data_IF_283746095996
#
_entry.id   IF_283746095996
#
_cell.length_a   1.000
_cell.length_b   1.000
_cell.length_c   1.000
_cell.angle_alpha   90.00
_cell.angle_beta   90.00
_cell.angle_gamma   90.00
#
_symmetry.space_group_name_H-M   'P 1'
#
loop_
_entity.id
_entity.type
_entity.pdbx_description
1 polymer ?
#
# COMPACT_ATOMS: atom_id res chain seq x y z
N UNK A 1 -15.53 4.31 5.38
CA UNK A 1 -14.85 4.02 6.22
C UNK A 1 -13.28 4.78 6.78
N UNK A 2 -13.16 4.57 8.64
CA UNK A 2 -12.36 5.58 8.48
C UNK A 2 -10.67 4.76 8.30
N UNK A 3 -9.54 5.38 7.76
CA UNK A 3 -8.26 4.96 7.59
C UNK A 3 -7.86 4.65 8.60
N UNK A 4 -7.46 3.32 8.38
CA UNK A 4 -7.01 2.71 9.53
C UNK A 4 -5.46 3.16 9.67
N UNK A 5 -5.43 3.12 11.26
CA UNK A 5 -3.95 3.21 12.09
C UNK A 5 -2.88 2.18 11.39
N UNK A 6 -1.68 3.08 10.44
CA UNK A 6 -0.96 2.72 10.30
C UNK A 6 0.38 3.19 10.71
N UNK A 7 1.58 2.59 11.30
CA UNK A 7 2.73 3.01 11.52
C UNK A 7 3.78 2.70 10.79
N UNK A 8 5.32 3.09 10.86
CA UNK A 8 6.35 2.75 9.83
C UNK A 8 6.83 1.12 10.67
N UNK A 9 6.97 0.26 9.56
CA UNK A 9 7.45 -1.04 10.55
C UNK A 9 6.20 -1.74 10.55
N UNK A 10 4.98 -1.82 10.04
CA UNK A 10 3.81 -2.48 10.08
C UNK A 10 3.62 -2.61 8.90
N UNK A 11 2.42 -3.74 8.41
CA UNK A 11 2.23 -4.11 6.92
C UNK A 11 0.47 -3.59 6.77
N UNK A 12 0.28 -3.76 5.84
CA UNK A 12 -0.88 -3.75 5.34
C UNK A 12 -1.30 -4.23 3.77
N UNK A 13 -2.17 -4.31 3.42
CA UNK A 13 -2.46 -5.09 2.53
C UNK A 13 -3.08 -4.03 0.91
N UNK A 14 -2.17 -4.51 0.31
CA UNK A 14 -2.47 -3.70 -1.42
C UNK A 14 -3.44 -4.54 -1.90
N UNK A 15 -4.45 -3.82 -2.11
CA UNK A 15 -5.35 -4.48 -3.60
C UNK A 15 -5.66 -3.69 -4.74
N UNK A 16 -5.77 -4.01 -5.92
CA UNK A 16 -6.16 -3.47 -7.09
C UNK A 16 -8.16 -3.20 -6.93
N UNK A 17 -8.67 -3.86 -7.04
CA UNK A 17 -9.83 -4.15 -6.47
C UNK A 17 -10.58 -5.05 -5.47
N UNK A 18 -11.80 -4.92 -5.27
CA UNK A 18 -12.67 -5.42 -3.59
C UNK A 18 -12.57 -6.86 -3.67
N UNK A 19 -12.19 -7.10 -4.96
CA UNK A 19 -12.51 -8.93 -4.91
C UNK A 19 -11.07 -9.62 -5.14
N UNK A 20 -10.02 -8.80 -5.02
CA UNK A 20 -8.51 -9.00 -5.05
C UNK A 20 -8.16 -9.40 -3.20
N UNK A 21 -7.58 -10.68 -3.62
CA UNK A 21 -7.16 -11.35 -2.17
C UNK A 21 -6.19 -10.54 -1.52
N UNK A 22 -5.69 -9.65 -2.27
CA UNK A 22 -4.50 -8.45 -2.32
C UNK A 22 -2.85 -8.76 -1.71
N UNK A 23 -2.13 -7.92 -1.81
CA UNK A 23 -0.49 -8.19 -1.63
C UNK A 23 -0.13 -7.55 -0.48
N UNK A 24 0.59 -8.76 0.23
CA UNK A 24 1.06 -7.70 2.03
C UNK A 24 2.26 -6.97 1.35
N UNK A 25 2.36 -5.47 2.27
CA UNK A 25 3.33 -4.38 2.11
C UNK A 25 3.50 -3.85 3.29
N UNK A 26 4.84 -3.92 3.22
CA UNK A 26 5.41 -3.37 4.72
C UNK A 26 5.47 -1.83 4.60
N UNK A 27 5.53 -1.04 5.77
CA UNK A 27 5.41 0.57 5.22
C UNK A 27 6.73 0.68 5.87
N UNK A 28 7.59 1.61 5.38
CA UNK A 28 8.15 2.06 5.08
C UNK A 28 8.60 3.36 5.69
N UNK A 29 7.70 3.89 5.81
CA UNK A 29 7.59 5.50 5.50
C UNK A 29 6.14 6.20 4.80
N UNK A 30 5.61 7.13 6.20
CA UNK A 30 4.53 7.42 5.92
C UNK A 30 4.60 9.31 5.45
N UNK A 31 3.99 9.61 4.95
CA UNK A 31 3.94 10.94 4.15
C UNK A 31 3.19 11.90 4.74
N UNK A 32 3.08 12.97 4.64
CA UNK A 32 2.46 14.32 5.06
C UNK A 32 1.39 14.37 4.74
N UNK A 33 0.96 14.31 3.64
CA UNK A 33 -0.14 13.87 2.44
C UNK A 33 -1.00 12.40 3.02
N UNK A 34 -0.58 11.97 4.03
CA UNK A 34 -1.25 10.55 4.37
C UNK A 34 -0.42 9.07 3.37
N UNK A 35 -0.27 9.77 2.25
CA UNK A 35 0.45 8.41 1.12
C UNK A 35 1.59 7.77 2.04
N UNK A 36 1.24 6.51 1.58
CA UNK A 36 2.27 5.31 2.76
C UNK A 36 3.29 5.04 1.27
N UNK A 37 4.95 5.31 1.70
CA UNK A 37 6.03 4.09 1.14
C UNK A 37 5.90 3.18 1.54
N UNK A 38 5.66 1.99 0.32
CA UNK A 38 5.59 0.44 1.07
C UNK A 38 6.88 -0.10 -0.41
N UNK A 39 6.78 -1.58 0.38
CA UNK A 39 7.78 -2.67 0.03
C UNK A 39 6.52 -4.07 -0.40
N UNK A 40 6.40 -4.47 -1.19
CA UNK A 40 5.68 -5.81 -1.76
C UNK A 40 6.55 -6.78 -2.65
N UNK A 41 5.94 -7.67 -2.52
CA UNK A 41 7.02 -8.92 -3.33
C UNK A 41 5.33 -9.48 -3.83
N UNK A 42 5.96 -8.57 -5.59
CA UNK A 42 4.45 -8.93 -6.45
C UNK A 42 4.90 -10.78 -7.12
N UNK A 43 4.74 -11.36 -6.56
CA UNK A 43 5.04 -12.43 -7.78
C UNK A 43 6.86 -12.90 -7.75
N UNK A 44 7.15 -12.06 -7.17
CA UNK A 44 9.10 -12.11 -7.26
C UNK A 44 9.80 -11.84 -5.69
N UNK A 45 11.03 -12.61 -5.25
CA UNK A 45 12.00 -12.38 -4.84
C UNK A 45 12.24 -10.69 -4.22
N UNK A 46 12.05 -10.24 -5.75
CA UNK A 46 12.72 -8.41 -5.40
C UNK A 46 11.46 -8.01 -5.09
N UNK A 47 11.84 -7.07 -3.94
CA UNK A 47 11.08 -5.96 -3.21
C UNK A 47 10.78 -5.26 -4.22
N UNK A 48 9.53 -5.10 -4.82
CA UNK A 48 9.32 -3.68 -5.40
C UNK A 48 8.57 -2.56 -4.34
N UNK A 49 8.72 -1.12 -4.69
CA UNK A 49 8.73 0.11 -3.84
C UNK A 49 7.35 0.64 -4.44
N UNK A 50 6.66 0.84 -3.86
CA UNK A 50 5.70 1.71 -4.39
C UNK A 50 4.82 3.03 -3.47
N UNK A 51 4.29 3.86 -3.93
CA UNK A 51 3.37 4.48 -3.18
C UNK A 51 2.23 4.04 -2.83
N UNK A 52 1.69 3.83 -1.84
CA UNK A 52 -0.38 3.35 -1.82
C UNK A 52 -0.82 4.62 -1.14
N UNK A 53 -2.16 4.68 -1.20
CA UNK A 53 -3.06 5.72 -1.56
C UNK A 53 -4.52 5.28 -0.79
N UNK A 54 -5.44 5.44 0.39
CA UNK A 54 -6.44 4.95 0.83
C UNK A 54 -7.52 4.94 0.19
N UNK A 55 -8.21 4.23 -0.78
CA UNK A 55 -9.55 4.43 -1.10
C UNK A 55 -10.32 4.32 -0.61
N UNK A 56 -10.62 4.88 0.77
CA UNK A 56 -11.82 4.66 1.73
C UNK A 56 -12.50 3.46 1.95
N UNK A 57 -11.31 2.31 1.43
CA UNK A 57 -11.86 0.77 1.36
C UNK A 57 -11.07 0.12 1.77
N UNK A 58 -9.87 0.62 0.81
CA UNK A 58 -8.45 -0.57 0.82
C UNK A 58 -7.34 0.17 0.56
N UNK A 59 -6.76 -0.11 0.51
CA UNK A 59 -4.64 0.48 0.34
C UNK A 59 -4.73 0.38 -1.32
N UNK A 60 -4.36 0.78 -2.00
CA UNK A 60 -4.05 0.62 -3.60
C UNK A 60 -2.55 0.80 -4.00
N UNK A 61 -2.11 0.90 -4.91
CA UNK A 61 -0.84 1.17 -5.43
C UNK A 61 -1.05 2.77 -5.98
N UNK A 62 -0.88 3.77 -5.92
CA UNK A 62 -1.08 4.75 -6.34
C UNK A 62 -0.20 5.03 -7.89
N UNK A 63 -0.94 5.00 -8.88
CA UNK A 63 -0.91 5.01 -10.41
C UNK A 63 0.36 5.71 -10.90
N UNK A 64 1.04 5.69 -11.13
CA UNK A 64 1.91 6.77 -11.86
C UNK A 64 1.11 7.22 -13.20
N UNK A 65 1.02 8.56 -12.82
CA UNK A 65 0.06 9.03 -14.39
C UNK A 65 1.25 9.07 -14.88
N UNK A 66 1.25 8.72 -15.77
CA UNK A 66 2.18 9.08 -17.24
C UNK A 66 2.04 10.43 -17.57
#
# INVERSE_FOLDING_TARGET
MERPEVKKGGWIILRESAEDPGIEAQIYREQEDGTLFVGYHAYSIRTTKAHAVWDETFWRVAQRRK
#
